data_IF_298618068398
#
_entry.id   IF_298618068398
#
_cell.length_a   1.000
_cell.length_b   1.000
_cell.length_c   1.000
_cell.angle_alpha   90.00
_cell.angle_beta   90.00
_cell.angle_gamma   90.00
#
_symmetry.space_group_name_H-M   'P 1'
#
loop_
_entity.id
_entity.type
_entity.pdbx_description
1 polymer ?
#
# COMPACT_ATOMS: atom_id res chain seq x y z
N UNK A 1 21.48 -12.03 7.95
CA UNK A 1 20.85 -11.55 9.30
C UNK A 1 20.45 -11.55 10.25
N UNK A 2 19.84 -12.97 10.50
CA UNK A 2 19.48 -13.96 11.51
C UNK A 2 20.46 -14.36 12.81
N UNK A 3 21.67 -14.71 11.68
CA UNK A 3 22.55 -15.37 12.04
C UNK A 3 23.58 -14.20 12.53
N UNK A 4 23.83 -12.84 12.70
CA UNK A 4 23.93 -11.75 13.27
C UNK A 4 23.28 -11.53 14.31
N UNK A 5 21.92 -11.46 14.58
CA UNK A 5 21.05 -11.37 15.54
C UNK A 5 21.31 -12.34 16.67
N UNK A 6 21.56 -13.39 15.99
CA UNK A 6 21.78 -14.59 16.99
C UNK A 6 23.19 -14.54 17.79
N UNK A 7 24.38 -13.86 16.78
CA UNK A 7 25.55 -13.57 17.48
C UNK A 7 25.31 -12.55 18.24
N UNK A 8 24.60 -11.99 18.12
CA UNK A 8 24.17 -10.38 18.92
C UNK A 8 23.53 -11.07 20.28
N UNK A 9 22.63 -11.97 20.28
CA UNK A 9 21.92 -12.39 21.36
C UNK A 9 22.93 -13.33 22.29
N UNK A 10 24.05 -13.95 21.51
CA UNK A 10 24.85 -14.93 22.72
C UNK A 10 25.68 -14.02 23.09
N UNK A 11 26.28 -13.19 22.95
CA UNK A 11 27.27 -12.21 23.44
C UNK A 11 26.92 -11.62 24.75
N UNK A 12 25.53 -11.62 25.35
CA UNK A 12 25.00 -10.91 26.65
C UNK A 12 25.18 -9.31 26.24
N UNK A 13 25.17 -8.82 25.26
CA UNK A 13 24.98 -7.23 24.68
C UNK A 13 23.92 -6.89 25.29
N UNK A 14 24.26 -6.20 26.74
CA UNK A 14 23.25 -5.09 27.46
C UNK A 14 22.77 -4.40 26.22
N UNK A 15 21.22 -4.10 25.50
CA UNK A 15 21.16 -3.09 24.62
C UNK A 15 20.44 -2.04 25.62
N UNK A 16 21.41 -1.03 26.03
CA UNK A 16 20.67 0.10 26.99
C UNK A 16 19.48 1.04 26.43
N UNK A 17 18.30 0.50 25.55
CA UNK A 17 17.43 1.02 25.14
C UNK A 17 16.16 0.79 26.50
N UNK A 18 15.91 2.08 26.30
CA UNK A 18 14.79 2.02 27.22
C UNK A 18 13.22 1.17 26.31
N UNK A 19 12.98 1.56 25.44
CA UNK A 19 11.99 1.02 24.63
C UNK A 19 12.33 0.60 23.50
N UNK A 20 11.47 -0.47 23.00
CA UNK A 20 11.62 -0.48 21.48
C UNK A 20 10.25 -0.82 20.67
N UNK A 21 10.04 0.21 19.58
CA UNK A 21 8.42 0.36 19.25
C UNK A 21 8.91 -0.72 17.55
N UNK A 22 7.52 -1.79 17.09
CA UNK A 22 7.74 -2.67 16.16
C UNK A 22 6.34 -2.37 15.35
N UNK A 23 6.33 -1.75 13.67
CA UNK A 23 5.95 -1.24 13.36
C UNK A 23 5.44 -1.87 12.56
N UNK A 24 4.21 -2.79 11.74
CA UNK A 24 3.77 -3.64 11.27
C UNK A 24 3.90 -4.74 11.66
N UNK A 25 3.51 -5.14 13.14
CA UNK A 25 4.24 -6.68 13.83
C UNK A 25 3.85 -7.95 13.26
N UNK A 26 2.39 -7.56 12.44
CA UNK A 26 1.73 -9.23 12.02
C UNK A 26 2.36 -9.05 10.28
N UNK A 27 3.53 -8.42 10.12
CA UNK A 27 4.52 -8.88 9.03
C UNK A 27 5.74 -10.19 9.67
N UNK A 28 5.90 -9.40 10.90
CA UNK A 28 7.53 -10.34 11.45
C UNK A 28 7.60 -11.48 11.38
N UNK A 29 8.27 -12.47 10.76
CA UNK A 29 8.36 -13.61 11.35
C UNK A 29 8.67 -14.07 13.06
N UNK A 30 8.17 -15.40 13.52
CA UNK A 30 8.00 -16.24 14.91
C UNK A 30 9.68 -16.07 15.21
N UNK A 31 10.39 -15.97 14.63
CA UNK A 31 12.00 -16.55 14.41
C UNK A 31 12.24 -14.57 15.03
N UNK A 32 12.11 -13.81 14.03
CA UNK A 32 12.36 -12.33 14.35
C UNK A 32 11.75 -11.87 16.29
N UNK A 33 10.26 -12.33 15.70
CA UNK A 33 9.80 -12.04 17.12
C UNK A 33 10.21 -12.69 18.52
N UNK A 34 10.78 -14.17 18.61
CA UNK A 34 11.37 -14.69 19.48
C UNK A 34 12.44 -14.27 20.07
N UNK A 35 13.54 -13.50 18.92
CA UNK A 35 15.03 -12.80 18.99
C UNK A 35 14.49 -11.69 19.98
N UNK A 36 13.20 -10.57 19.42
CA UNK A 36 12.93 -9.48 20.02
C UNK A 36 12.80 -9.79 21.59
N UNK A 37 11.88 -11.02 21.96
CA UNK A 37 11.14 -11.25 23.15
C UNK A 37 12.50 -11.53 24.26
N UNK A 38 13.59 -12.18 23.91
CA UNK A 38 15.00 -12.62 24.27
C UNK A 38 15.61 -11.62 24.61
N UNK A 39 15.87 -10.22 23.67
CA UNK A 39 16.35 -9.00 24.24
C UNK A 39 15.92 -8.35 24.77
N UNK A 40 14.87 -8.16 25.00
CA UNK A 40 13.46 -6.84 25.69
C UNK A 40 12.96 -7.95 26.66
N UNK A 41 12.49 -7.13 27.61
CA UNK A 41 11.29 -7.29 28.78
C UNK A 41 10.49 -6.61 28.29
N UNK A 42 9.35 -7.69 28.43
CA UNK A 42 7.76 -7.22 28.14
C UNK A 42 7.48 -6.31 27.69
N UNK A 43 7.79 -5.18 29.04
CA UNK A 43 7.47 -3.43 29.16
C UNK A 43 7.82 -2.94 28.68
N UNK A 44 9.01 -3.16 28.10
CA UNK A 44 9.99 -2.15 26.90
C UNK A 44 9.14 -2.18 25.22
N UNK A 45 8.58 -3.05 25.04
CA UNK A 45 8.35 -3.80 24.04
C UNK A 45 6.63 -2.94 23.59
N UNK A 46 6.97 -1.94 22.30
CA UNK A 46 5.49 -1.25 22.00
C UNK A 46 5.21 -2.22 21.04
N UNK A 47 4.20 -2.43 20.40
CA UNK A 47 3.82 -2.91 18.89
C UNK A 47 2.32 -2.02 18.47
N UNK A 48 2.48 -1.84 17.05
CA UNK A 48 1.46 -1.08 16.30
C UNK A 48 1.31 -2.41 15.35
N UNK A 49 0.65 -2.50 15.00
CA UNK A 49 -0.21 -3.64 14.08
C UNK A 49 -1.79 -3.70 12.73
N UNK A 50 -1.56 -4.12 12.27
CA UNK A 50 -2.78 -3.87 11.16
C UNK A 50 -3.27 -5.48 11.34
N UNK A 51 -4.36 -5.74 11.80
CA UNK A 51 -4.89 -7.20 11.78
C UNK A 51 -5.67 -7.68 10.35
N UNK A 52 -5.68 -6.71 9.66
CA UNK A 52 -6.13 -7.68 8.28
C UNK A 52 -5.07 -6.94 6.78
N UNK A 53 -4.03 -6.47 6.95
CA UNK A 53 -2.95 -6.15 6.16
C UNK A 53 -2.17 -7.31 6.17
N UNK A 54 -2.09 -8.01 5.63
CA UNK A 54 -1.15 -9.28 5.84
C UNK A 54 -0.38 -9.62 4.01
N UNK A 55 0.76 -9.61 4.08
CA UNK A 55 1.56 -9.23 2.52
C UNK A 55 2.46 -10.51 2.53
N UNK A 56 3.67 -10.62 3.74
CA UNK A 56 4.53 -11.15 3.60
C UNK A 56 3.50 -12.78 3.68
N UNK A 57 3.85 -13.90 3.00
CA UNK A 57 3.45 -15.36 2.60
C UNK A 57 4.11 -15.74 4.17
N UNK A 58 4.18 -15.53 5.00
CA UNK A 58 4.38 -16.40 5.98
C UNK A 58 3.15 -15.89 7.54
N UNK A 59 3.15 -17.12 8.00
CA UNK A 59 1.39 -17.14 8.99
C UNK A 59 1.86 -15.47 9.73
N UNK A 60 0.80 -15.08 10.26
CA UNK A 60 0.82 -14.03 11.15
C UNK A 60 1.35 -14.21 12.27
N UNK A 61 2.53 -13.30 12.68
CA UNK A 61 2.92 -13.62 13.99
C UNK A 61 2.36 -12.97 15.27
N UNK A 62 2.20 -14.36 16.55
CA UNK A 62 1.40 -13.81 17.16
C UNK A 62 2.33 -13.36 18.25
N UNK A 63 1.41 -12.08 18.43
CA UNK A 63 2.14 -11.11 19.72
C UNK A 63 1.43 -11.06 20.68
N UNK A 64 0.29 -11.92 21.05
CA UNK A 64 -0.71 -12.17 22.37
C UNK A 64 -0.02 -12.00 23.27
N UNK A 65 1.24 -12.33 23.73
CA UNK A 65 1.88 -11.99 24.87
C UNK A 65 2.20 -10.61 25.26
N UNK A 66 2.49 -10.00 24.32
CA UNK A 66 2.81 -8.61 24.42
C UNK A 66 1.52 -7.70 24.84
N UNK A 67 0.42 -8.06 23.85
CA UNK A 67 -1.05 -7.74 23.65
C UNK A 67 -1.56 -7.25 25.19
N UNK A 68 -1.57 -8.40 26.14
CA UNK A 68 -2.11 -8.69 27.01
C UNK A 68 -2.25 -7.81 27.93
N UNK A 69 -1.00 -6.52 28.09
CA UNK A 69 -0.60 -5.59 29.37
C UNK A 69 -1.40 -4.08 29.06
N UNK A 70 -1.62 -3.69 27.82
CA UNK A 70 -2.59 -3.00 27.13
C UNK A 70 -2.40 -2.60 25.67
N UNK A 71 -3.96 -2.47 25.41
CA UNK A 71 -4.15 -2.55 23.72
C UNK A 71 -4.92 -1.46 23.79
N UNK A 72 -4.53 -0.30 22.93
CA UNK A 72 -5.36 0.35 22.17
C UNK A 72 -5.91 0.22 20.43
N UNK A 73 -6.99 0.16 20.41
CA UNK A 73 -7.52 -0.08 19.10
C UNK A 73 -7.72 1.19 18.57
N UNK A 74 -7.19 1.49 17.20
CA UNK A 74 -7.62 2.90 16.50
C UNK A 74 -9.19 2.31 15.59
N UNK A 75 -9.85 2.70 15.81
CA UNK A 75 -11.26 2.60 15.22
C UNK A 75 -11.84 3.13 13.99
N UNK A 76 -10.73 4.22 14.13
CA UNK A 76 -10.99 5.28 13.08
C UNK A 76 -10.08 5.39 11.64
N UNK A 77 -9.91 5.58 10.76
CA UNK A 77 -9.11 6.28 9.68
C UNK A 77 -8.94 7.31 9.91
N UNK A 78 -7.94 7.91 10.31
CA UNK A 78 -7.41 9.35 10.81
C UNK A 78 -6.46 10.22 9.43
N UNK A 79 -5.94 9.03 8.19
CA UNK A 79 -5.37 9.73 7.28
C UNK A 79 -6.53 10.04 6.13
N UNK A 80 -7.13 8.92 5.47
CA UNK A 80 -8.08 9.51 4.28
C UNK A 80 -9.05 10.28 4.94
N UNK A 81 -9.53 11.12 3.31
CA UNK A 81 -11.33 11.85 3.75
C UNK A 81 -12.06 10.69 3.40
N UNK A 82 -13.01 10.78 3.84
CA UNK A 82 -13.97 10.46 4.35
C UNK A 82 -14.72 9.39 2.41
N UNK A 83 -14.95 10.40 1.23
CA UNK A 83 -14.91 9.48 -0.07
C UNK A 83 -13.97 8.34 -0.07
N UNK A 84 -12.65 8.57 -0.08
CA UNK A 84 -12.13 7.52 -0.29
C UNK A 84 -12.14 6.22 0.67
N UNK A 85 -12.74 6.34 2.36
CA UNK A 85 -12.99 5.43 3.02
C UNK A 85 -14.38 4.97 2.27
N UNK A 86 -15.43 5.58 2.07
CA UNK A 86 -16.57 5.55 1.48
C UNK A 86 -16.00 4.59 -0.12
N UNK A 87 -15.17 4.70 -1.07
CA UNK A 87 -14.61 3.62 -1.81
C UNK A 87 -14.33 2.71 -1.45
N UNK A 88 -13.68 2.65 -0.23
CA UNK A 88 -12.81 1.51 0.25
C UNK A 88 -14.03 -0.03 0.61
N UNK A 89 -14.49 1.00 1.74
CA UNK A 89 -15.57 0.75 2.01
C UNK A 89 -16.44 -0.42 1.09
N UNK A 90 -17.04 0.60 -0.31
CA UNK A 90 -17.78 -0.05 -1.28
C UNK A 90 -16.77 -1.39 -1.81
N UNK A 91 -15.87 -0.99 -2.04
CA UNK A 91 -14.63 -2.23 -2.52
C UNK A 91 -14.57 -3.36 -2.38
N UNK A 92 -14.72 -3.58 -0.57
CA UNK A 92 -14.74 -4.51 0.41
C UNK A 92 -16.10 -5.15 0.31
N UNK A 93 -16.95 -4.49 0.19
CA UNK A 93 -18.12 -4.59 0.20
C UNK A 93 -18.66 -5.66 -1.17
N UNK A 94 -18.38 -5.28 -2.22
CA UNK A 94 -18.27 -5.99 -3.72
C UNK A 94 -17.72 -6.94 -3.74
N UNK A 95 -16.19 -7.48 -2.81
CA UNK A 95 -15.88 -8.54 -2.74
C UNK A 95 -16.06 -9.63 -1.89
N UNK A 96 -17.50 -9.19 -1.25
CA UNK A 96 -18.03 -9.44 0.02
C UNK A 96 -17.27 -9.40 1.46
N UNK A 97 -15.67 -9.20 1.45
CA UNK A 97 -15.03 -8.94 2.68
C UNK A 97 -15.61 -8.64 3.78
N UNK A 98 -17.31 -8.57 4.22
CA UNK A 98 -17.84 -7.62 5.67
C UNK A 98 -16.99 -7.64 6.77
N UNK A 99 -15.79 -8.46 6.92
CA UNK A 99 -14.99 -7.65 8.06
C UNK A 99 -14.20 -6.46 8.40
N UNK A 100 -14.12 -6.30 6.75
CA UNK A 100 -13.25 -4.61 6.75
C UNK A 100 -13.37 -3.20 6.31
N UNK A 101 -14.75 -3.08 7.17
CA UNK A 101 -15.28 -1.85 7.35
C UNK A 101 -14.57 -0.95 7.44
N UNK A 102 -14.17 0.12 6.99
CA UNK A 102 -13.00 1.28 7.75
C UNK A 102 -13.81 2.41 8.67
N UNK A 103 -13.84 2.83 9.50
CA UNK A 103 -15.02 3.79 10.23
C UNK A 103 -13.88 5.58 9.82
N UNK A 104 -15.11 6.73 9.15
CA UNK A 104 -14.03 8.05 9.38
C UNK A 104 -14.52 8.88 10.81
N UNK A 105 -13.89 9.57 11.24
CA UNK A 105 -14.19 10.43 12.80
C UNK A 105 -15.20 11.51 12.14
N UNK A 106 -15.83 11.71 10.92
CA UNK A 106 -16.26 13.25 10.16
C UNK A 106 -16.08 14.37 9.96
N UNK A 107 -14.76 14.35 10.49
CA UNK A 107 -13.97 15.79 10.16
C UNK A 107 -12.87 15.41 9.32
N UNK A 108 -13.51 14.93 7.85
CA UNK A 108 -12.16 14.91 7.02
C UNK A 108 -13.40 14.22 5.59
N UNK A 109 -13.73 15.80 4.90
CA UNK A 109 -14.80 15.75 4.97
C UNK A 109 -14.30 15.87 2.95
N UNK A 110 -14.95 15.30 2.10
CA UNK A 110 -14.78 15.25 0.47
C UNK A 110 -13.78 14.25 -0.11
N UNK A 111 -12.81 14.40 -0.88
CA UNK A 111 -11.88 13.29 -1.04
C UNK A 111 -12.50 13.25 -2.62
N UNK A 112 -11.95 12.65 -3.83
CA UNK A 112 -12.21 11.91 -5.00
C UNK A 112 -11.62 10.35 -5.28
N UNK A 113 -12.17 10.26 -6.20
CA UNK A 113 -11.82 8.79 -6.99
C UNK A 113 -11.42 9.40 -8.12
N UNK A 114 -10.73 9.25 -9.02
CA UNK A 114 -10.39 9.10 -10.95
C UNK A 114 -10.25 8.30 -10.84
N UNK A 115 -10.92 7.06 -12.04
CA UNK A 115 -10.79 6.10 -12.83
C UNK A 115 -10.62 6.29 -14.16
N UNK A 116 -9.27 6.31 -14.90
CA UNK A 116 -9.12 6.40 -16.23
C UNK A 116 -8.46 5.34 -17.01
N UNK A 117 -8.31 5.70 -18.48
CA UNK A 117 -7.22 4.45 -19.21
C UNK A 117 -5.99 5.71 -19.29
N UNK A 118 -5.19 5.11 -19.83
CA UNK A 118 -3.63 6.26 -19.85
C UNK A 118 -3.77 7.19 -20.50
N UNK A 119 -4.58 7.34 -21.46
CA UNK A 119 -4.59 8.72 -22.61
C UNK A 119 -4.60 9.88 -21.97
N UNK A 120 -5.24 9.72 -20.38
CA UNK A 120 -5.68 11.00 -19.71
C UNK A 120 -5.11 11.50 -18.61
N UNK A 121 -3.90 10.36 -18.64
CA UNK A 121 -2.99 10.86 -16.88
C UNK A 121 -2.19 12.09 -17.21
N UNK A 122 -1.97 12.27 -18.37
CA UNK A 122 -0.93 13.65 -18.24
C UNK A 122 -2.00 14.50 -18.36
N UNK A 123 -3.16 14.85 -18.71
CA UNK A 123 -3.80 15.85 -18.43
C UNK A 123 -4.47 15.92 -16.80
N UNK A 124 -4.64 14.80 -16.27
CA UNK A 124 -5.13 14.91 -14.60
C UNK A 124 -3.73 15.26 -13.89
N UNK A 125 -2.62 14.67 -14.08
CA UNK A 125 -1.21 15.03 -13.58
C UNK A 125 -1.25 16.63 -13.15
N UNK A 126 -1.44 17.30 -14.47
CA UNK A 126 -1.39 19.07 -14.70
C UNK A 126 -2.63 19.58 -14.01
N UNK A 127 -3.75 19.03 -13.63
CA UNK A 127 -4.70 19.47 -12.57
C UNK A 127 -4.13 18.94 -11.51
N UNK A 128 -4.40 17.88 -10.95
CA UNK A 128 -4.13 17.41 -10.00
C UNK A 128 -2.66 18.05 -9.04
N UNK A 129 -1.42 18.29 -9.98
CA UNK A 129 -0.57 19.07 -9.14
C UNK A 129 -0.80 20.54 -9.07
N UNK A 130 -1.51 21.30 -9.88
CA UNK A 130 -2.40 22.39 -9.43
C UNK A 130 -3.12 22.69 -7.90
N UNK A 131 -3.59 21.67 -8.18
CA UNK A 131 -5.12 21.23 -6.91
C UNK A 131 -4.58 21.17 -5.82
N UNK A 132 -3.06 20.39 -5.50
CA UNK A 132 -2.50 19.60 -4.66
C UNK A 132 -1.56 21.04 -4.19
N UNK A 133 -0.65 21.91 -5.22
CA UNK A 133 -0.10 22.99 -4.66
C UNK A 133 -1.29 24.29 -3.91
N UNK A 134 -2.70 24.67 -4.65
CA UNK A 134 -3.74 25.51 -3.94
C UNK A 134 -4.15 24.57 -2.81
N UNK A 135 -3.60 23.79 -2.27
CA UNK A 135 -3.70 22.88 -0.65
C UNK A 135 -2.71 23.42 -0.08
N UNK A 136 -1.69 23.85 -0.56
CA UNK A 136 -0.46 24.28 0.13
C UNK A 136 0.71 22.99 0.60
N UNK A 137 0.21 21.56 -0.68
CA UNK A 137 1.25 20.86 -0.47
C UNK A 137 2.24 21.18 -1.76
N UNK A 138 3.02 20.05 -1.97
CA UNK A 138 4.45 19.75 -3.09
C UNK A 138 4.00 19.25 -3.71
N UNK A 139 5.00 19.01 -5.20
CA UNK A 139 4.92 17.75 -5.95
C UNK A 139 5.06 16.60 -5.12
N UNK A 140 6.14 16.91 -4.74
CA UNK A 140 6.24 15.44 -3.73
C UNK A 140 5.35 14.57 -3.18
N UNK A 141 3.97 14.87 -2.73
CA UNK A 141 2.75 15.11 -2.10
C UNK A 141 2.12 14.18 -2.92
N UNK A 142 2.48 13.84 -4.04
CA UNK A 142 1.83 13.08 -5.07
C UNK A 142 2.97 11.93 -5.88
N UNK A 143 2.51 10.44 -5.48
CA UNK A 143 2.82 9.61 -5.37
C UNK A 143 2.39 8.15 -6.35
N UNK A 144 3.30 8.50 -7.64
CA UNK A 144 2.64 7.44 -8.52
C UNK A 144 3.37 5.43 -8.07
N UNK A 145 2.37 4.95 -8.19
CA UNK A 145 2.44 3.42 -8.23
C UNK A 145 2.65 2.75 -9.40
N UNK A 146 3.50 2.10 -9.76
CA UNK A 146 3.62 1.24 -10.94
C UNK A 146 3.74 -0.35 -10.80
N UNK A 147 2.84 -0.96 -11.81
CA UNK A 147 3.14 -2.78 -11.52
C UNK A 147 4.64 -3.00 -11.93
N UNK A 148 5.39 -4.51 -11.27
CA UNK A 148 6.21 -4.98 -11.58
C UNK A 148 6.62 -4.96 -13.09
N UNK A 149 6.00 -5.27 -14.14
CA UNK A 149 5.83 -6.01 -15.05
C UNK A 149 6.17 -5.65 -15.83
N UNK A 150 5.56 -3.69 -15.44
CA UNK A 150 6.65 -2.71 -16.34
C UNK A 150 7.71 -1.82 -16.69
N UNK A 151 8.25 -2.41 -15.49
CA UNK A 151 9.25 -1.92 -15.15
C UNK A 151 10.53 -2.97 -15.44
N UNK A 152 11.52 -2.76 -16.98
CA UNK A 152 12.49 -3.46 -17.75
C UNK A 152 13.66 -3.37 -16.89
N UNK A 153 14.51 -3.88 -16.56
CA UNK A 153 16.11 -3.52 -16.25
C UNK A 153 16.53 -3.80 -17.69
N UNK A 154 17.34 -2.35 -18.07
CA UNK A 154 18.06 -2.20 -19.06
C UNK A 154 19.47 -1.76 -18.69
N UNK A 155 20.13 -2.54 -18.69
CA UNK A 155 21.74 -2.06 -17.83
C UNK A 155 21.94 -0.90 -16.53
N UNK A 156 21.43 -2.01 -15.70
CA UNK A 156 21.34 -1.36 -14.44
C UNK A 156 20.05 -0.25 -14.55
N UNK A 157 19.66 0.20 -14.99
CA UNK A 157 18.11 1.42 -14.96
C UNK A 157 17.40 0.34 -15.63
N UNK A 158 15.96 1.43 -14.59
CA UNK A 158 14.73 0.68 -14.77
C UNK A 158 13.79 1.55 -15.35
N UNK A 159 13.49 1.03 -16.71
CA UNK A 159 13.15 1.48 -17.72
C UNK A 159 11.69 1.04 -18.28
N UNK A 160 10.25 2.18 -17.73
CA UNK A 160 8.88 2.15 -18.14
C UNK A 160 8.26 3.47 -18.81
N UNK A 161 7.33 3.13 -19.27
CA UNK A 161 6.55 3.95 -20.53
C UNK A 161 6.39 5.47 -19.86
N UNK A 162 6.19 5.72 -18.46
CA UNK A 162 5.94 6.59 -17.34
C UNK A 162 7.10 7.37 -17.68
N UNK A 163 8.45 6.88 -17.19
CA UNK A 163 9.48 7.87 -16.89
C UNK A 163 9.69 8.48 -18.38
N UNK A 164 9.65 7.82 -19.20
CA UNK A 164 10.19 8.48 -21.00
C UNK A 164 9.10 9.20 -21.29
N UNK A 165 8.00 9.14 -20.08
CA UNK A 165 6.44 10.15 -20.74
C UNK A 165 6.62 11.60 -20.05
N UNK A 166 7.19 11.53 -18.69
CA UNK A 166 7.36 12.57 -17.61
C UNK A 166 8.82 13.08 -18.35
N UNK A 167 10.17 12.64 -18.37
CA UNK A 167 11.29 13.51 -19.02
C UNK A 167 11.04 14.05 -20.59
N UNK A 168 10.17 13.61 -21.19
CA UNK A 168 9.44 13.68 -22.56
C UNK A 168 8.96 15.74 -22.42
N UNK A 169 7.97 15.57 -20.96
CA UNK A 169 7.19 16.59 -21.03
C UNK A 169 7.36 17.30 -19.52
N UNK A 170 9.16 16.84 -19.39
CA UNK A 170 9.67 17.77 -18.43
C UNK A 170 9.25 17.84 -17.10
N UNK A 171 8.36 16.91 -16.62
CA UNK A 171 8.09 16.33 -15.14
C UNK A 171 9.30 15.93 -14.27
N UNK A 172 9.61 16.59 -13.39
CA UNK A 172 10.30 16.07 -12.42
C UNK A 172 10.10 14.99 -11.72
N UNK A 173 11.25 13.91 -11.33
CA UNK A 173 9.96 12.95 -10.47
C UNK A 173 11.66 11.98 -9.78
N UNK A 174 11.21 11.44 -8.65
CA UNK A 174 12.24 10.56 -7.93
C UNK A 174 11.61 9.28 -7.93
N UNK A 175 12.75 8.17 -8.62
CA UNK A 175 12.49 6.95 -9.47
C UNK A 175 13.11 6.12 -7.87
N UNK A 176 11.91 6.08 -7.09
CA UNK A 176 12.19 4.85 -6.12
C UNK A 176 11.79 3.53 -6.58
N UNK A 177 11.68 3.41 -7.80
CA UNK A 177 11.64 2.06 -8.60
C UNK A 177 12.92 1.20 -7.90
N UNK A 178 14.08 1.69 -8.16
CA UNK A 178 15.46 1.00 -8.36
C UNK A 178 15.57 1.52 -6.24
N UNK A 179 16.23 0.05 -5.84
CA UNK A 179 16.97 -0.31 -5.06
C UNK A 179 17.95 0.93 -4.46
N UNK A 180 18.99 1.08 -5.12
CA UNK A 180 19.87 2.04 -4.84
C UNK A 180 19.05 3.55 -4.60
N UNK A 181 18.04 3.93 -5.08
CA UNK A 181 17.58 5.71 -5.19
C UNK A 181 16.83 5.32 -3.77
N UNK A 182 16.24 4.14 -3.65
CA UNK A 182 15.44 3.97 -1.86
C UNK A 182 16.34 4.62 -0.79
N UNK A 183 17.80 4.27 -1.22
CA UNK A 183 18.64 4.22 0.33
C UNK A 183 19.18 6.07 0.30
N UNK A 184 18.60 6.98 -0.58
CA UNK A 184 18.76 8.34 -0.44
C UNK A 184 17.15 8.90 -1.24
N UNK A 185 16.75 9.22 -0.19
CA UNK A 185 14.70 9.74 -0.16
C UNK A 185 15.41 11.14 -1.34
N UNK A 186 14.75 11.28 -2.15
CA UNK A 186 14.64 12.66 -2.51
C UNK A 186 13.43 13.79 -1.36
N UNK A 187 15.10 15.22 -1.43
CA UNK A 187 14.75 16.02 -0.37
C UNK A 187 13.90 17.22 -1.35
N UNK A 188 13.62 16.81 -2.83
CA UNK A 188 13.31 18.17 -3.75
C UNK A 188 12.08 17.87 -3.94
N UNK A 189 10.80 18.68 -3.21
CA UNK A 189 10.01 18.90 -3.17
C UNK A 189 8.97 19.33 -4.65
N UNK A 190 9.83 19.52 -5.72
CA UNK A 190 9.17 19.62 -6.82
C UNK A 190 9.02 18.85 -7.90
N UNK A 191 9.92 17.56 -7.00
CA UNK A 191 9.88 15.86 -7.48
C UNK A 191 8.87 15.21 -7.12
N UNK A 192 7.47 14.47 -8.23
CA UNK A 192 6.74 13.26 -7.64
C UNK A 192 7.26 11.94 -7.65
N UNK A 193 6.71 11.37 -6.91
CA UNK A 193 7.46 9.95 -6.33
C UNK A 193 6.93 9.00 -7.08
N UNK A 194 7.86 8.04 -8.07
CA UNK A 194 7.59 7.06 -8.50
C UNK A 194 7.96 5.69 -7.91
N UNK A 195 7.57 4.73 -7.35
CA UNK A 195 7.27 3.54 -6.49
C UNK A 195 6.83 2.43 -7.21
N UNK A 196 7.13 1.11 -7.00
CA UNK A 196 6.11 -0.32 -7.43
C UNK A 196 5.41 -0.29 -6.32
N UNK A 197 4.57 -1.32 -6.65
CA UNK A 197 2.89 -1.12 -5.71
C UNK A 197 3.21 -1.96 -4.37
N UNK A 198 4.55 -2.89 -4.33
CA UNK A 198 5.00 -3.54 -3.56
C UNK A 198 5.83 -2.80 -2.31
N UNK A 199 6.60 -1.50 -2.75
CA UNK A 199 7.33 -0.40 -1.80
C UNK A 199 6.20 0.60 -1.09
N UNK A 200 5.29 0.81 -1.80
CA UNK A 200 3.83 1.54 -1.36
C UNK A 200 3.92 1.51 0.20
N UNK A 201 4.27 0.46 0.81
CA UNK A 201 3.91 0.37 2.54
C UNK A 201 4.58 1.25 3.09
N UNK A 202 4.15 1.66 4.22
CA UNK A 202 4.09 2.90 5.29
C UNK A 202 4.30 4.23 4.72
N UNK A 203 3.84 3.84 2.96
CA UNK A 203 3.80 5.81 2.48
C UNK A 203 2.85 6.49 2.33
N UNK A 204 2.86 7.70 2.00
CA UNK A 204 1.35 8.54 1.79
C UNK A 204 1.72 9.71 1.00
N UNK A 205 0.66 9.78 0.12
CA UNK A 205 0.46 11.21 -0.47
C UNK A 205 -0.80 11.72 -0.29
N UNK A 206 -1.06 12.72 -0.68
CA UNK A 206 -1.99 13.43 -1.04
C UNK A 206 -2.61 13.47 -1.91
N UNK A 207 -1.96 13.13 -3.05
CA UNK A 207 -2.50 12.57 -4.10
C UNK A 207 -1.66 10.76 -4.89
N UNK A 208 -2.73 10.37 -4.87
CA UNK A 208 -2.14 8.79 -4.97
C UNK A 208 -2.48 7.83 -6.62
N UNK A 209 -1.55 8.11 -7.38
CA UNK A 209 -2.01 7.35 -8.76
C UNK A 209 -1.86 5.91 -8.86
N UNK A 210 -2.43 5.04 -9.17
CA UNK A 210 -2.49 3.53 -9.12
C UNK A 210 -2.07 3.05 -10.46
N UNK A 211 -0.87 3.25 -11.33
CA UNK A 211 -1.26 2.86 -12.77
C UNK A 211 -0.97 1.14 -13.01
N UNK A 212 -1.74 1.06 -13.85
CA UNK A 212 -2.48 -0.26 -14.75
C UNK A 212 -2.98 -1.01 -13.59
N UNK A 213 -3.85 -0.53 -12.86
CA UNK A 213 -4.27 -1.29 -11.62
C UNK A 213 -4.56 -2.49 -11.80
N UNK A 214 -5.26 -3.08 -12.95
CA UNK A 214 -5.41 -3.99 -13.21
C UNK A 214 -4.55 -5.27 -13.72
N UNK A 215 -3.46 -5.00 -14.41
CA UNK A 215 -1.85 -5.65 -14.35
C UNK A 215 -1.36 -5.52 -13.13
N UNK A 216 -1.43 -4.87 -12.18
CA UNK A 216 -1.18 -4.83 -11.01
C UNK A 216 -1.79 -6.01 -10.09
N UNK A 217 -3.12 -6.67 -10.30
CA UNK A 217 -3.81 -7.32 -9.54
C UNK A 217 -3.65 -8.50 -9.89
N UNK A 218 -3.73 -8.43 -11.59
CA UNK A 218 -3.51 -10.02 -12.48
C UNK A 218 -2.36 -10.77 -12.24
N UNK A 219 -1.07 -9.48 -12.03
CA UNK A 219 0.27 -10.31 -11.48
C UNK A 219 0.35 -10.66 -10.20
N UNK A 220 -0.68 -10.63 -9.37
CA UNK A 220 -0.75 -10.64 -7.58
C UNK A 220 -1.79 -12.15 -7.90
N UNK A 221 -2.69 -12.21 -8.84
CA UNK A 221 -3.62 -13.13 -9.45
C UNK A 221 -2.27 -14.52 -9.55
N UNK A 222 -2.18 -13.99 -10.40
CA UNK A 222 -0.53 -15.40 -11.16
C UNK A 222 0.41 -15.95 -10.20
N UNK A 223 0.39 -14.99 -9.42
CA UNK A 223 1.63 -15.39 -8.16
C UNK A 223 1.12 -16.64 -6.82
N UNK A 224 -0.28 -15.96 -6.86
CA UNK A 224 -1.16 -17.38 -5.82
C UNK A 224 -1.49 -18.31 -6.08
N UNK A 225 -1.97 -18.68 -7.79
CA UNK A 225 -2.01 -19.57 -8.40
C UNK A 225 -0.89 -20.61 -8.16
N UNK A 226 0.67 -20.57 -8.33
CA UNK A 226 1.53 -20.89 -8.30
C UNK A 226 2.05 -21.49 -6.53
N UNK A 227 1.42 -20.68 -5.85
CA UNK A 227 1.74 -21.40 -3.97
C UNK A 227 0.61 -22.59 -3.32
N UNK A 228 -0.86 -22.72 -4.32
CA UNK A 228 -2.20 -22.92 -3.39
C UNK A 228 -1.91 -24.71 -3.01
N UNK A 229 -1.14 -25.01 -2.12
CA UNK A 229 -0.92 -26.36 -1.90
C UNK A 229 -1.10 -26.48 -0.25
N UNK A 230 -2.32 -25.62 0.34
CA UNK A 230 -2.36 -26.09 1.57
C UNK A 230 -4.16 -26.46 1.61
N UNK A 231 -4.40 -27.86 1.77
CA UNK A 231 -5.36 -28.56 2.12
C UNK A 231 -6.09 -28.38 3.62
N UNK A 232 -5.78 -27.92 4.53
CA UNK A 232 -6.17 -27.90 5.44
C UNK A 232 -7.33 -26.91 6.09
N UNK A 233 -7.01 -25.50 5.60
CA UNK A 233 -8.32 -24.98 5.64
C UNK A 233 -9.70 -24.71 5.66
N UNK A 234 -10.27 -23.85 6.74
CA UNK A 234 -11.95 -24.13 6.68
C UNK A 234 -12.75 -22.97 5.00
N UNK A 235 -11.66 -22.36 4.27
CA UNK A 235 -12.44 -21.01 3.55
C UNK A 235 -12.20 -22.28 1.73
N UNK A 236 -13.09 -21.96 1.22
CA UNK A 236 -12.88 -22.27 0.17
C UNK A 236 -11.64 -21.48 -0.82
N UNK A 237 -11.01 -22.12 -1.52
CA UNK A 237 -10.12 -21.39 -2.42
C UNK A 237 -10.36 -20.12 -3.50
N UNK A 238 -11.36 -20.06 -3.83
CA UNK A 238 -12.11 -18.86 -4.11
C UNK A 238 -11.70 -17.73 -3.11
N UNK A 239 -12.49 -17.98 -1.93
CA UNK A 239 -12.56 -17.42 -0.42
C UNK A 239 -10.94 -16.59 -0.29
N UNK A 240 -10.20 -17.17 -0.48
CA UNK A 240 -8.84 -17.24 0.10
C UNK A 240 -8.08 -16.66 -0.75
N UNK A 241 -8.49 -16.64 -2.77
CA UNK A 241 -7.80 -15.91 -3.41
C UNK A 241 -8.38 -14.12 -3.40
N UNK A 242 -9.71 -14.53 -2.82
CA UNK A 242 -10.28 -12.82 -2.75
C UNK A 242 -9.88 -12.13 -1.99
N UNK A 243 -9.67 -12.84 -0.60
CA UNK A 243 -8.84 -12.11 0.53
C UNK A 243 -7.27 -12.05 0.37
N UNK A 244 -6.45 -12.76 -0.73
CA UNK A 244 -5.49 -12.43 -0.68
C UNK A 244 -5.15 -10.90 -1.86
N UNK A 245 -6.34 -11.24 -3.06
CA UNK A 245 -6.47 -9.98 -3.49
C UNK A 245 -6.47 -8.72 -3.51
N UNK A 246 -7.84 -8.80 -2.50
CA UNK A 246 -8.02 -7.59 -1.04
C UNK A 246 -7.12 -7.21 -0.43
N UNK A 247 -6.14 -7.92 0.02
CA UNK A 247 -5.15 -7.17 1.00
C UNK A 247 -4.01 -7.02 0.15
N UNK A 248 -4.09 -7.39 -1.22
CA UNK A 248 -3.00 -6.40 -2.23
C UNK A 248 -3.32 -5.15 -2.45
N UNK A 249 -4.77 -5.28 -2.98
CA UNK A 249 -5.74 -4.21 -3.42
C UNK A 249 -5.59 -2.77 -2.06
N UNK A 250 -5.40 -3.24 -0.82
CA UNK A 250 -5.81 -2.51 -0.30
C UNK A 250 -4.35 -1.33 0.30
N UNK A 251 -3.45 -2.29 -0.21
CA UNK A 251 -1.70 -1.46 0.12
C UNK A 251 -2.13 0.22 -0.77
N UNK A 252 -2.33 0.09 -2.24
CA UNK A 252 -2.28 1.44 -2.91
C UNK A 252 -3.67 2.17 -2.41
N UNK A 253 -4.97 1.16 -3.04
CA UNK A 253 -6.00 2.43 -2.38
C UNK A 253 -6.08 2.97 -1.01
N UNK A 254 -5.02 2.74 0.20
CA UNK A 254 -5.32 3.26 1.43
C UNK A 254 -4.13 4.55 1.43
N UNK A 255 -3.25 4.80 0.51
CA UNK A 255 -2.28 5.58 0.33
C UNK A 255 -2.54 6.83 0.14
N UNK A 256 -3.22 6.97 -0.29
CA UNK A 256 -4.17 8.64 -0.76
C UNK A 256 -4.99 9.19 0.41
N UNK A 257 -4.45 10.64 0.63
CA UNK A 257 -5.00 11.65 1.36
C UNK A 257 -6.42 12.12 1.23
N UNK A 258 -6.66 12.46 -0.03
CA UNK A 258 -7.50 13.46 -0.60
C UNK A 258 -7.82 12.73 -1.92
N UNK A 259 -6.94 12.63 -3.06
CA UNK A 259 -7.18 11.87 -4.41
C UNK A 259 -6.51 10.73 -4.63
N UNK A 260 -7.11 9.73 -5.07
CA UNK A 260 -6.89 8.50 -5.64
C UNK A 260 -7.22 8.63 -7.15
N UNK A 261 -6.16 8.40 -8.28
CA UNK A 261 -6.05 8.05 -9.68
C UNK A 261 -6.13 6.35 -9.73
N UNK A 262 -6.98 5.95 -10.50
CA UNK A 262 -6.79 4.40 -10.70
C UNK A 262 -6.58 4.14 -12.12
N UNK A 263 -5.68 4.06 -12.63
CA UNK A 263 -5.30 3.65 -14.36
C UNK A 263 -5.87 2.29 -14.83
N UNK A 264 -6.66 1.80 -15.62
CA UNK A 264 -7.05 0.79 -16.26
C UNK A 264 -6.76 0.23 -17.45
N UNK A 265 -5.35 -0.35 -18.16
CA UNK A 265 -5.25 -0.79 -19.47
C UNK A 265 -6.50 -1.56 -20.16
N UNK A 266 -7.05 -2.38 -19.48
CA UNK A 266 -8.36 -2.66 -20.06
C UNK A 266 -9.16 -2.76 -19.21
N UNK A 267 -10.17 -1.60 -19.78
CA UNK A 267 -11.89 -1.31 -19.40
C UNK A 267 -12.23 -2.62 -19.29
N UNK A 268 -12.38 -3.70 -20.23
CA UNK A 268 -13.40 -4.82 -20.31
C UNK A 268 -12.78 -5.98 -19.55
N UNK A 269 -11.41 -6.00 -18.67
CA UNK A 269 -10.90 -6.73 -17.96
C UNK A 269 -11.88 -6.56 -16.84
N UNK A 270 -11.76 -8.05 -15.95
CA UNK A 270 -12.16 -8.39 -14.61
C UNK A 270 -12.57 -7.25 -13.61
N UNK A 271 -11.22 -6.64 -13.75
CA UNK A 271 -11.00 -5.77 -12.98
C UNK A 271 -11.47 -4.49 -12.87
N UNK A 272 -11.20 -4.15 -14.78
CA UNK A 272 -11.70 -3.02 -15.34
C UNK A 272 -13.43 -2.85 -15.10
N UNK A 273 -14.26 -4.13 -15.39
CA UNK A 273 -15.74 -4.21 -15.39
C UNK A 273 -16.10 -3.98 -13.70
N UNK A 274 -15.54 -4.44 -12.59
CA UNK A 274 -15.42 -4.17 -11.26
C UNK A 274 -15.31 -2.66 -10.58
N UNK A 275 -13.92 -2.11 -11.19
CA UNK A 275 -14.31 -0.61 -10.79
C UNK A 275 -15.72 0.17 -11.01
N UNK A 276 -15.98 -0.38 -12.48
CA UNK A 276 -16.84 0.35 -13.60
C UNK A 276 -18.41 0.05 -12.38
N UNK A 277 -18.59 -0.69 -12.10
CA UNK A 277 -19.68 -1.08 -11.16
C UNK A 277 -19.59 -0.27 -9.90
N UNK A 278 -18.34 -0.48 -8.96
CA UNK A 278 -17.90 0.80 -7.92
C UNK A 278 -18.57 2.35 -8.58
N UNK A 279 -17.98 2.51 -9.96
CA UNK A 279 -17.90 3.99 -10.26
C UNK A 279 -19.30 3.80 -10.07
N UNK A 280 -20.47 3.27 -10.74
CA UNK A 280 -21.98 3.57 -10.90
C UNK A 280 -22.46 3.64 -9.47
N UNK A 281 -21.70 2.86 -8.26
CA UNK A 281 -22.42 3.39 -6.88
C UNK A 281 -22.04 4.17 -6.24
N UNK A 282 -20.99 4.93 -7.01
CA UNK A 282 -20.36 6.15 -6.36
C UNK A 282 -20.33 7.47 -6.97
N UNK A 283 -21.18 7.83 -7.84
CA UNK A 283 -20.93 9.00 -8.94
C UNK A 283 -20.93 10.06 -8.32
N UNK A 284 -20.99 10.33 -6.72
CA UNK A 284 -21.11 11.87 -6.22
C UNK A 284 -19.57 12.06 -5.67
N UNK A 285 -18.61 11.35 -6.07
CA UNK A 285 -17.28 11.37 -6.20
C UNK A 285 -15.86 10.43 -6.61
N UNK A 286 -16.62 9.84 -7.42
CA UNK A 286 -16.02 8.81 -8.44
C UNK A 286 -16.27 9.16 -9.78
N UNK A 287 -15.27 9.58 -10.24
CA UNK A 287 -15.50 9.66 -11.81
C UNK A 287 -14.70 8.89 -12.49
N UNK A 288 -15.76 8.15 -13.84
CA UNK A 288 -14.80 7.40 -14.83
C UNK A 288 -14.08 8.51 -16.16
N UNK A 289 -13.63 8.84 -16.74
CA UNK A 289 -12.99 9.43 -17.65
C UNK A 289 -12.30 9.06 -18.65
#
# INVERSE_FOLDING_TARGET
>A
SIAIINEICSSNMDLDWDYILIDEAQDWGIQERDIILNLFDLGKIIIADGGQQFVRKIDPCDWSIVRRRNNIRLKYCLRQKENLVSFINTYAKNLEMSGSKVLTKGNMLGGKVIITSDDSLLEIHHEEIKRLKEAGNSAYDMLYLVPHAQVKNINDDKQFALKEQFEKNGILFWDGTSSSNRESYSINLEEVRLLQYDSARGLEGWTVVCLDFDVFLEEKMNEYVSDSVDTLLLESPEERERKYLFNWAMIPLTRAIDTLVITVRNPSSEVGLFLKNISDECKDYVSWV
#
